data_IF_481996657564
#
_entry.id   IF_481996657564
#
_cell.length_a   1.000
_cell.length_b   1.000
_cell.length_c   1.000
_cell.angle_alpha   90.00
_cell.angle_beta   90.00
_cell.angle_gamma   90.00
#
_symmetry.space_group_name_H-M   'P 1'
#
loop_
_entity.id
_entity.type
_entity.pdbx_description
1 polymer ?
#
# COMPACT_ATOMS: atom_id res chain seq x y z
N UNK A 1 -24.99 -55.91 -32.93
CA UNK A 1 -25.81 -54.54 -32.47
C UNK A 1 -25.24 -53.51 -31.10
N UNK A 2 -25.57 -54.26 -30.58
CA UNK A 2 -25.04 -54.12 -29.15
C UNK A 2 -23.84 -53.49 -28.96
N UNK A 3 -22.42 -54.34 -29.40
CA UNK A 3 -21.47 -54.53 -29.02
C UNK A 3 -20.28 -53.12 -29.82
N UNK A 4 -20.90 -52.49 -31.20
CA UNK A 4 -20.44 -51.37 -31.77
C UNK A 4 -21.18 -49.93 -30.93
N UNK A 5 -22.34 -49.95 -30.35
CA UNK A 5 -23.11 -49.01 -29.76
C UNK A 5 -21.59 -48.85 -28.48
N UNK A 6 -21.69 -50.27 -27.75
CA UNK A 6 -20.55 -49.95 -26.64
C UNK A 6 -19.75 -49.22 -26.84
N UNK A 7 -18.88 -49.28 -28.10
CA UNK A 7 -17.22 -48.97 -28.78
C UNK A 7 -17.61 -47.07 -29.23
N UNK A 8 -18.98 -47.02 -29.51
CA UNK A 8 -18.83 -45.73 -29.85
C UNK A 8 -19.09 -44.39 -28.73
N UNK A 9 -19.80 -45.03 -27.56
CA UNK A 9 -20.09 -44.17 -26.85
C UNK A 9 -18.91 -44.61 -25.96
N UNK A 10 -17.94 -45.27 -25.63
CA UNK A 10 -16.53 -45.72 -25.30
C UNK A 10 -15.79 -44.39 -26.01
N UNK A 11 -15.33 -44.32 -26.90
CA UNK A 11 -14.61 -43.98 -28.40
C UNK A 11 -15.30 -42.41 -28.12
N UNK A 12 -16.45 -41.91 -27.69
CA UNK A 12 -17.07 -40.57 -27.43
C UNK A 12 -17.06 -39.76 -26.27
N UNK A 13 -16.76 -40.67 -24.87
CA UNK A 13 -16.45 -40.40 -23.73
C UNK A 13 -14.71 -39.91 -23.58
N UNK A 14 -14.41 -40.89 -24.49
CA UNK A 14 -13.17 -40.91 -24.39
C UNK A 14 -12.40 -39.13 -25.48
N UNK A 15 -12.93 -38.98 -26.31
CA UNK A 15 -12.40 -37.84 -27.11
C UNK A 15 -13.03 -36.51 -26.08
N UNK A 16 -14.48 -36.85 -25.69
CA UNK A 16 -14.63 -35.90 -24.72
C UNK A 16 -13.59 -35.32 -23.57
N UNK A 17 -13.54 -36.14 -22.61
CA UNK A 17 -12.28 -36.47 -21.97
C UNK A 17 -11.22 -35.73 -21.98
N UNK A 18 -10.72 -36.09 -23.00
CA UNK A 18 -9.51 -35.73 -23.93
C UNK A 18 -9.17 -34.74 -24.30
N UNK A 19 -10.73 -33.67 -24.59
CA UNK A 19 -11.37 -32.49 -25.16
C UNK A 19 -11.27 -31.44 -23.93
N UNK A 20 -12.13 -31.96 -22.67
CA UNK A 20 -11.92 -31.48 -21.49
C UNK A 20 -10.22 -31.06 -20.80
N UNK A 21 -9.61 -32.33 -20.81
CA UNK A 21 -8.12 -31.96 -20.41
C UNK A 21 -6.96 -31.10 -21.41
N UNK A 22 -7.63 -31.25 -22.38
CA UNK A 22 -6.64 -30.29 -23.81
C UNK A 22 -7.21 -28.76 -23.64
N UNK A 23 -8.36 -28.91 -23.04
CA UNK A 23 -8.94 -27.17 -22.84
C UNK A 23 -8.21 -26.89 -21.13
N UNK A 24 -8.36 -27.65 -20.40
CA UNK A 24 -7.64 -27.12 -18.75
C UNK A 24 -6.67 -26.58 -19.14
N UNK A 25 -5.69 -27.66 -20.05
CA UNK A 25 -4.14 -27.54 -20.30
C UNK A 25 -4.16 -25.73 -20.78
N UNK A 26 -5.43 -25.45 -22.19
CA UNK A 26 -4.64 -24.57 -22.28
C UNK A 26 -5.24 -23.08 -21.62
N UNK A 27 -6.48 -23.11 -21.19
CA UNK A 27 -6.41 -22.54 -19.80
C UNK A 27 -5.81 -22.02 -19.08
N UNK A 28 -4.72 -22.91 -18.23
CA UNK A 28 -3.67 -22.90 -17.52
C UNK A 28 -2.21 -22.27 -18.03
N UNK A 29 -2.22 -23.05 -19.35
CA UNK A 29 -0.98 -21.93 -19.99
C UNK A 29 -1.13 -20.65 -20.20
N UNK A 30 -2.45 -20.46 -20.95
CA UNK A 30 -2.93 -19.08 -21.17
C UNK A 30 -2.46 -18.21 -19.74
N UNK A 31 -2.79 -18.32 -18.97
CA UNK A 31 -3.30 -17.95 -17.82
C UNK A 31 -1.89 -17.61 -17.26
N UNK A 32 -0.89 -18.56 -17.32
CA UNK A 32 0.49 -18.66 -16.93
C UNK A 32 1.07 -17.70 -18.01
N UNK A 33 0.96 -17.75 -19.44
CA UNK A 33 1.57 -17.03 -20.45
C UNK A 33 1.15 -15.53 -20.18
N UNK A 34 -0.28 -14.69 -19.81
CA UNK A 34 -0.87 -13.64 -19.35
C UNK A 34 0.36 -13.24 -18.33
N UNK A 35 0.61 -13.95 -17.21
CA UNK A 35 0.97 -13.74 -15.95
C UNK A 35 2.43 -13.32 -16.18
N UNK A 36 3.24 -14.18 -17.00
CA UNK A 36 4.72 -13.82 -17.36
C UNK A 36 4.75 -12.42 -18.09
N UNK A 37 3.58 -12.38 -19.01
CA UNK A 37 4.35 -10.96 -19.72
C UNK A 37 3.59 -9.86 -18.79
N UNK A 38 2.64 -9.87 -17.73
CA UNK A 38 2.09 -8.82 -17.02
C UNK A 38 3.14 -9.10 -16.01
N UNK A 39 3.85 -9.50 -15.72
CA UNK A 39 5.07 -9.34 -15.06
C UNK A 39 6.23 -8.72 -15.28
N UNK A 40 6.44 -9.01 -16.83
CA UNK A 40 7.74 -8.63 -17.76
C UNK A 40 6.90 -7.16 -17.84
N UNK A 41 6.35 -6.76 -18.32
CA UNK A 41 5.69 -5.17 -18.30
C UNK A 41 5.77 -4.63 -17.05
N UNK A 42 5.28 -4.71 -16.09
CA UNK A 42 5.34 -4.57 -14.57
C UNK A 42 7.13 -4.08 -14.37
N UNK A 43 7.86 -5.15 -14.67
CA UNK A 43 9.22 -5.07 -14.48
C UNK A 43 9.83 -3.90 -15.57
N UNK A 44 9.65 -3.71 -16.78
CA UNK A 44 9.85 -2.83 -17.20
C UNK A 44 9.73 -1.27 -17.03
N UNK A 45 7.98 -1.47 -16.37
CA UNK A 45 7.35 0.17 -15.95
C UNK A 45 8.54 0.68 -14.51
N UNK A 46 8.30 -0.31 -13.91
CA UNK A 46 9.45 -0.48 -12.82
C UNK A 46 10.95 0.39 -13.25
N UNK A 47 11.40 -0.58 -13.89
CA UNK A 47 13.08 -0.18 -14.29
C UNK A 47 12.59 1.22 -14.66
N UNK A 48 11.75 1.71 -15.48
CA UNK A 48 11.50 3.15 -16.11
C UNK A 48 11.81 3.85 -15.46
N UNK A 49 10.89 3.75 -14.52
CA UNK A 49 10.49 4.90 -13.33
C UNK A 49 11.90 4.67 -12.25
N UNK A 50 12.47 3.98 -11.94
CA UNK A 50 13.34 3.84 -11.06
C UNK A 50 14.77 4.89 -11.88
N UNK A 51 15.14 4.71 -13.36
CA UNK A 51 15.85 5.41 -14.30
C UNK A 51 15.17 7.21 -13.91
N UNK A 52 14.60 7.63 -13.91
CA UNK A 52 13.79 9.02 -13.55
C UNK A 52 13.96 9.58 -12.13
N UNK A 53 13.57 8.29 -10.84
CA UNK A 53 14.24 9.19 -9.61
C UNK A 53 15.64 9.28 -8.81
N UNK A 54 15.74 10.31 -8.71
CA UNK A 54 16.46 10.80 -8.34
C UNK A 54 17.43 9.84 -7.35
N UNK A 55 18.74 9.58 -7.17
CA UNK A 55 19.27 9.12 -6.12
C UNK A 55 20.75 10.69 -5.57
N UNK A 56 20.73 10.16 -4.19
CA UNK A 56 21.78 11.02 -3.35
C UNK A 56 22.96 10.34 -3.35
N UNK A 57 23.03 8.65 -3.04
CA UNK A 57 24.69 7.76 -3.17
C UNK A 57 23.95 6.68 -4.12
N UNK A 58 24.72 6.11 -4.57
CA UNK A 58 24.53 4.69 -5.54
C UNK A 58 23.70 3.50 -4.35
N UNK A 59 23.78 3.40 -3.70
CA UNK A 59 23.19 2.61 -2.20
C UNK A 59 21.51 2.81 -2.27
N UNK A 60 20.88 4.27 -2.77
CA UNK A 60 19.60 4.54 -2.99
C UNK A 60 19.10 3.76 -4.16
N UNK A 61 19.83 3.38 -5.49
CA UNK A 61 19.09 2.45 -6.47
C UNK A 61 18.62 1.12 -6.29
N UNK A 62 19.71 0.20 -5.12
CA UNK A 62 19.40 -1.21 -4.75
C UNK A 62 18.00 -0.84 -3.82
N UNK A 63 17.83 -0.47 -3.24
CA UNK A 63 17.15 0.22 -1.87
C UNK A 63 15.85 0.81 -2.82
N UNK A 64 15.28 1.33 -3.13
CA UNK A 64 14.46 2.17 -4.56
C UNK A 64 14.14 0.76 -4.96
N UNK A 65 14.96 -0.12 -5.44
CA UNK A 65 14.03 -1.54 -6.43
C UNK A 65 13.21 -2.03 -5.55
N UNK A 66 14.56 -2.62 -4.53
CA UNK A 66 13.77 -3.54 -3.73
C UNK A 66 12.67 -3.25 -2.57
N UNK A 67 12.28 -1.97 -2.49
CA UNK A 67 11.07 -1.56 -2.27
C UNK A 67 9.97 -1.54 -3.20
N UNK A 68 9.87 -1.10 -4.61
CA UNK A 68 9.07 -0.91 -5.57
C UNK A 68 9.04 -2.16 -5.95
N UNK A 69 9.96 -3.72 -6.08
CA UNK A 69 9.31 -4.75 -5.89
C UNK A 69 8.69 -5.44 -4.94
N UNK A 70 8.52 -4.92 -3.55
CA UNK A 70 7.87 -5.35 -2.76
C UNK A 70 6.78 -4.94 -2.39
N UNK A 71 6.34 -4.11 -3.27
CA UNK A 71 5.03 -2.98 -3.47
C UNK A 71 4.32 -3.92 -4.38
N UNK A 72 5.19 -4.36 -5.19
CA UNK A 72 4.37 -4.78 -6.30
C UNK A 72 3.77 -6.24 -6.13
N UNK A 73 4.66 -6.86 -5.27
CA UNK A 73 4.36 -8.40 -4.46
C UNK A 73 2.95 -7.95 -3.82
N UNK A 74 3.01 -7.09 -3.14
CA UNK A 74 2.02 -6.95 -2.02
C UNK A 74 0.67 -6.30 -3.35
N UNK A 75 0.91 -6.11 -4.31
CA UNK A 75 -0.14 -5.70 -5.03
C UNK A 75 -0.79 -6.78 -5.75
N UNK A 76 -0.27 -8.09 -5.91
CA UNK A 76 -0.40 -9.49 -6.53
C UNK A 76 -0.85 -9.83 -5.45
N UNK A 77 -0.20 -10.11 -4.07
CA UNK A 77 -0.80 -11.11 -2.67
C UNK A 77 -2.56 -9.96 -2.35
N UNK A 78 -2.23 -9.10 -2.78
CA UNK A 78 -3.69 -8.08 -2.12
C UNK A 78 -5.10 -8.32 -3.44
N UNK A 79 -4.66 -7.94 -4.49
CA UNK A 79 -5.54 -8.91 -5.40
C UNK A 79 -6.07 -10.37 -5.44
N UNK A 80 -4.55 -11.30 -5.04
CA UNK A 80 -4.84 -12.83 -4.83
C UNK A 80 -6.16 -12.70 -3.77
N UNK A 81 -6.03 -12.44 -2.94
CA UNK A 81 -7.12 -12.45 -1.99
C UNK A 81 -8.25 -10.92 -1.35
N UNK A 82 -8.55 -10.60 -2.50
CA UNK A 82 -9.24 -9.16 -2.62
C UNK A 82 -9.17 -8.52 -1.68
N UNK A 83 -7.87 -7.98 -1.12
CA UNK A 83 -7.61 -7.25 -0.05
C UNK A 83 -7.84 -5.87 -0.46
N UNK A 84 -8.86 -4.67 0.48
CA UNK A 84 -9.19 -3.68 -0.34
C UNK A 84 -8.03 -2.97 0.61
N UNK A 85 -7.51 -2.14 -0.50
CA UNK A 85 -5.90 -0.95 0.37
C UNK A 85 -6.06 0.10 -0.46
N UNK A 86 -5.05 1.27 0.14
CA UNK A 86 -4.85 2.78 -0.53
C UNK A 86 -3.49 3.03 -0.38
N UNK A 87 -2.72 3.33 -1.03
CA UNK A 87 -1.38 4.30 -0.65
C UNK A 87 -1.92 5.41 0.32
N UNK A 88 -1.03 5.96 1.28
CA UNK A 88 -1.03 6.21 2.79
C UNK A 88 0.27 6.84 3.00
N UNK A 89 0.32 7.75 4.17
CA UNK A 89 1.37 8.35 4.53
C UNK A 89 2.40 8.81 3.46
N UNK A 90 3.56 8.73 3.58
CA UNK A 90 4.65 9.16 3.15
C UNK A 90 4.98 9.05 1.38
N UNK A 91 4.27 7.88 1.02
CA UNK A 91 3.46 6.99 -0.31
C UNK A 91 2.48 8.15 -1.06
N UNK A 92 1.74 8.43 -0.15
CA UNK A 92 0.63 9.53 -0.78
C UNK A 92 1.35 10.67 -1.56
N UNK A 93 2.59 11.29 -0.34
CA UNK A 93 2.74 12.36 -0.39
C UNK A 93 3.59 12.42 -1.88
N UNK A 94 4.73 11.05 -1.85
CA UNK A 94 5.00 10.76 -3.20
C UNK A 94 4.65 10.56 -4.30
N UNK A 95 3.24 10.17 -4.18
CA UNK A 95 2.18 10.10 -5.50
C UNK A 95 1.57 11.83 -5.70
N UNK A 96 1.42 12.55 -4.82
CA UNK A 96 1.04 13.91 -5.23
C UNK A 96 1.77 14.16 -5.56
N UNK A 97 3.08 14.57 -5.26
CA UNK A 97 4.49 15.24 -5.49
C UNK A 97 5.04 14.86 -6.88
N UNK A 98 4.69 13.35 -7.17
CA UNK A 98 5.78 12.66 -8.45
C UNK A 98 5.21 11.55 -9.21
N UNK A 99 4.26 10.75 -8.72
CA UNK A 99 3.32 9.84 -9.17
C UNK A 99 4.40 8.45 -8.53
N UNK A 100 5.11 8.73 -7.49
CA UNK A 100 5.87 7.70 -6.80
C UNK A 100 6.60 7.55 -5.94
N UNK A 101 7.40 6.91 -5.27
CA UNK A 101 8.18 6.71 -4.24
C UNK A 101 9.05 8.24 -4.17
N UNK A 102 9.30 8.78 -2.68
CA UNK A 102 10.11 9.59 -2.95
C UNK A 102 10.99 8.98 -2.53
N UNK A 103 12.33 9.68 -3.36
CA UNK A 103 13.78 8.96 -3.42
C UNK A 103 14.65 8.25 -2.10
N UNK A 104 14.08 9.10 -1.12
CA UNK A 104 14.47 8.94 0.51
C UNK A 104 14.05 8.17 1.24
N UNK A 105 12.43 7.32 0.99
CA UNK A 105 11.68 6.86 2.16
C UNK A 105 12.60 5.51 1.63
N UNK A 106 12.25 5.06 3.07
CA UNK A 106 12.92 3.37 3.13
C UNK A 106 11.60 2.27 2.94
N UNK A 107 10.53 2.54 2.67
CA UNK A 107 9.09 1.66 3.41
C UNK A 107 8.43 2.46 2.24
N UNK A 108 6.88 1.52 1.82
CA UNK A 108 5.64 2.14 1.44
C UNK A 108 4.93 1.84 2.57
N UNK A 109 3.74 3.01 2.63
CA UNK A 109 2.79 3.21 3.54
C UNK A 109 0.98 2.89 2.87
N UNK A 110 0.41 2.08 3.34
CA UNK A 110 -0.83 1.70 2.70
C UNK A 110 -1.59 1.27 4.10
N UNK A 111 -3.24 2.45 3.39
CA UNK A 111 -4.23 1.58 4.45
C UNK A 111 -4.60 0.82 4.30
N UNK A 112 -5.64 0.22 5.06
CA UNK A 112 -7.30 -1.05 5.25
C UNK A 112 -7.86 -0.22 5.93
N UNK A 113 -9.29 -0.27 5.95
CA UNK A 113 -9.95 -0.50 7.08
C UNK A 113 -9.61 -1.78 8.12
N UNK A 114 -9.69 -0.61 9.09
CA UNK A 114 -9.06 -1.53 10.83
C UNK A 114 -9.87 -3.30 10.79
N UNK A 115 -11.18 -2.95 10.41
CA UNK A 115 -11.96 -4.20 10.50
C UNK A 115 -11.33 -5.95 9.74
N UNK A 116 -10.47 -5.73 8.47
CA UNK A 116 -10.18 -6.15 7.47
C UNK A 116 -8.84 -6.66 8.09
N UNK A 117 -7.90 -6.16 9.39
CA UNK A 117 -7.31 -6.84 10.03
C UNK A 117 -6.90 -8.36 10.30
N UNK A 118 -8.22 -8.81 10.57
CA UNK A 118 -8.82 -9.99 11.07
C UNK A 118 -8.19 -10.74 9.71
N UNK A 119 -8.50 -10.63 8.34
CA UNK A 119 -8.44 -11.26 7.39
C UNK A 119 -6.94 -11.53 7.00
N UNK A 120 -6.08 -10.54 7.11
CA UNK A 120 -4.67 -10.24 7.24
C UNK A 120 -4.13 -11.53 8.25
N UNK A 121 -4.42 -11.88 9.47
CA UNK A 121 -4.24 -12.13 10.87
C UNK A 121 -4.35 -14.13 10.31
N UNK A 122 -5.59 -13.99 9.40
CA UNK A 122 -5.92 -15.11 8.87
C UNK A 122 -4.40 -15.56 7.73
N UNK A 123 -4.49 -15.13 7.21
CA UNK A 123 -3.50 -15.06 5.73
C UNK A 123 -1.88 -15.33 6.43
N UNK A 124 -1.34 -14.50 7.27
CA UNK A 124 -0.21 -14.54 7.97
C UNK A 124 0.12 -15.66 8.39
N UNK A 125 -0.94 -16.85 8.34
CA UNK A 125 -0.91 -18.09 9.14
C UNK A 125 -0.49 -19.37 7.42
N UNK A 126 -0.15 -18.40 6.54
CA UNK A 126 -0.65 -19.31 5.15
C UNK A 126 1.17 -19.24 5.07
N UNK A 127 1.57 -20.56 4.69
CA UNK A 127 3.14 -20.32 3.90
C UNK A 127 2.50 -20.49 2.38
N UNK A 128 2.47 -18.50 2.03
CA UNK A 128 2.52 -18.29 0.76
C UNK A 128 3.46 -18.08 -0.49
N UNK A 129 4.52 -17.83 0.43
CA UNK A 129 5.99 -17.49 -0.40
C UNK A 129 7.18 -17.76 0.70
N UNK A 130 7.93 -18.32 0.00
CA UNK A 130 9.67 -18.14 0.44
C UNK A 130 10.19 -17.31 0.40
N UNK A 131 9.87 -15.87 0.00
CA UNK A 131 10.49 -14.64 -0.43
C UNK A 131 9.87 -13.54 0.61
N UNK A 132 8.60 -13.64 0.78
CA UNK A 132 7.90 -12.48 1.60
C UNK A 132 7.23 -13.18 2.64
N UNK A 133 7.08 -12.52 3.49
CA UNK A 133 6.40 -12.71 4.74
C UNK A 133 4.81 -11.90 5.04
N UNK A 134 3.87 -11.71 5.50
CA UNK A 134 3.35 -11.18 6.09
C UNK A 134 3.32 -11.35 7.46
N UNK A 135 3.38 -10.38 8.51
CA UNK A 135 3.28 -10.18 10.04
C UNK A 135 2.61 -9.27 9.83
N UNK A 136 1.49 -9.85 11.40
CA UNK A 136 0.65 -8.96 11.79
C UNK A 136 0.69 -9.00 13.49
N UNK A 137 0.77 -7.59 13.87
CA UNK A 137 0.71 -7.51 15.18
C UNK A 137 -0.17 -8.15 16.25
N UNK A 138 -0.09 -8.94 17.20
CA UNK A 138 -0.88 -9.91 17.75
C UNK A 138 -1.83 -9.40 18.46
N UNK A 139 -1.75 -8.09 18.78
CA UNK A 139 -2.95 -7.20 19.69
C UNK A 139 -3.55 -5.87 18.59
N UNK A 140 -3.81 -6.26 17.70
CA UNK A 140 -4.11 -5.47 16.34
C UNK A 140 -5.48 -4.83 16.61
N UNK A 141 -6.16 -5.98 17.52
CA UNK A 141 -7.36 -6.02 18.48
C UNK A 141 -7.50 -4.34 18.74
N UNK A 142 -6.20 -3.81 19.57
CA UNK A 142 -6.31 -2.49 20.73
C UNK A 142 -6.04 -1.33 19.35
N UNK A 143 -7.30 -0.58 19.63
CA UNK A 143 -6.81 0.48 19.27
C UNK A 143 -5.89 1.33 19.58
N UNK A 144 -4.81 1.65 18.46
CA UNK A 144 -3.99 2.47 18.75
C UNK A 144 -2.54 1.75 19.13
N UNK A 145 -1.55 2.42 19.24
CA UNK A 145 0.09 2.04 19.75
C UNK A 145 0.13 2.08 20.92
N UNK A 146 -0.39 2.65 22.08
CA UNK A 146 0.53 2.93 23.21
C UNK A 146 -0.24 2.06 24.22
N UNK A 147 -0.91 1.18 24.00
CA UNK A 147 -1.05 0.21 24.49
C UNK A 147 -0.92 -1.04 24.11
N UNK A 148 -0.01 -1.23 23.30
CA UNK A 148 0.13 -2.54 22.23
C UNK A 148 1.83 -2.53 22.97
N UNK A 149 2.71 -3.94 23.03
CA UNK A 149 3.81 -4.42 23.23
C UNK A 149 4.25 -4.97 22.10
N UNK A 150 5.71 -4.41 22.11
CA UNK A 150 6.86 -5.43 20.97
C UNK A 150 7.30 -6.63 21.33
N UNK A 151 6.93 -7.72 20.11
CA UNK A 151 6.92 -8.97 20.27
C UNK A 151 7.99 -9.45 19.49
N UNK A 152 9.37 -8.98 19.92
CA UNK A 152 10.61 -9.21 19.39
C UNK A 152 11.37 -10.57 19.26
N UNK A 153 10.23 -11.47 20.04
CA UNK A 153 10.95 -13.23 19.36
C UNK A 153 10.04 -13.89 18.48
N UNK A 154 9.05 -12.81 17.90
CA UNK A 154 7.76 -13.15 17.01
C UNK A 154 8.85 -12.48 15.58
N UNK A 155 9.46 -11.41 15.86
CA UNK A 155 9.98 -10.65 14.92
C UNK A 155 9.00 -9.50 14.82
N UNK A 156 8.23 -8.93 15.30
CA UNK A 156 7.15 -7.74 15.64
C UNK A 156 7.90 -6.57 16.59
N UNK A 157 8.62 -6.06 15.56
CA UNK A 157 9.20 -4.54 16.43
C UNK A 157 8.68 -3.22 15.88
N UNK A 158 7.01 -3.71 15.85
CA UNK A 158 6.37 -2.50 15.05
C UNK A 158 4.97 -2.41 16.36
N UNK A 159 4.57 -0.98 16.70
CA UNK A 159 2.96 -1.68 17.43
C UNK A 159 2.22 -0.83 16.65
N UNK A 160 2.49 0.08 15.92
CA UNK A 160 1.62 0.74 15.05
C UNK A 160 0.39 0.97 14.11
N UNK A 161 1.44 0.40 12.88
CA UNK A 161 1.23 -0.49 11.89
C UNK A 161 0.11 -1.43 12.58
N UNK A 162 -0.80 -2.22 12.00
CA UNK A 162 -1.32 -3.68 12.51
C UNK A 162 -0.79 -4.85 11.51
N UNK A 163 -0.09 -4.44 10.31
CA UNK A 163 0.66 -5.44 9.70
C UNK A 163 2.07 -4.83 8.70
N UNK A 164 2.59 -5.72 8.42
CA UNK A 164 4.10 -5.54 8.01
C UNK A 164 4.30 -6.58 6.64
N UNK A 165 3.73 -6.11 5.33
CA UNK A 165 4.48 -7.33 3.85
C UNK A 165 5.82 -7.31 4.11
N UNK A 166 6.69 -8.06 4.01
CA UNK A 166 7.88 -8.23 4.32
C UNK A 166 9.09 -9.08 3.02
N UNK A 167 9.89 -8.62 2.62
CA UNK A 167 11.13 -8.84 2.14
C UNK A 167 11.51 -9.60 2.96
N UNK A 168 12.20 -11.23 3.17
CA UNK A 168 12.78 -12.15 4.30
C UNK A 168 14.23 -11.36 3.79
N UNK A 169 15.05 -11.38 2.87
CA UNK A 169 16.60 -11.34 2.50
C UNK A 169 16.64 -9.89 3.01
N UNK A 170 15.97 -8.82 2.54
CA UNK A 170 16.52 -7.27 2.43
C UNK A 170 15.69 -6.36 3.81
N UNK A 171 14.72 -7.17 4.51
CA UNK A 171 14.14 -6.77 5.29
C UNK A 171 13.29 -5.31 5.25
N UNK A 172 12.82 -4.94 4.14
CA UNK A 172 11.97 -4.21 3.38
C UNK A 172 10.70 -4.07 3.35
N UNK A 173 10.10 -3.44 4.17
CA UNK A 173 8.50 -4.01 3.98
C UNK A 173 7.86 -2.44 3.37
N UNK A 174 6.42 -3.30 3.44
CA UNK A 174 5.50 -1.81 3.14
C UNK A 174 4.85 -2.41 4.69
N UNK A 175 4.31 -1.33 5.04
CA UNK A 175 3.51 -0.68 6.35
C UNK A 175 2.31 -0.78 5.90
N UNK A 176 1.47 -1.46 6.75
CA UNK A 176 -0.49 -2.05 6.62
C UNK A 176 -0.41 -1.21 7.83
N UNK A 177 -1.13 -0.03 7.83
CA UNK A 177 -1.85 0.98 8.99
C UNK A 177 -3.65 0.61 8.82
N UNK A 178 -4.49 0.85 9.94
CA UNK A 178 -5.91 0.78 10.00
C UNK A 178 -6.18 1.96 9.48
N UNK A 179 -7.26 2.25 9.08
CA UNK A 179 -7.72 3.50 8.86
C UNK A 179 -9.56 3.09 9.69
N UNK A 180 -9.86 3.95 10.73
CA UNK A 180 -11.70 4.09 11.49
C UNK A 180 -12.37 4.55 10.85
N UNK A 181 -13.37 3.73 11.18
CA UNK A 181 -14.74 4.85 10.72
C UNK A 181 -15.45 5.79 11.52
N UNK A 182 -14.37 5.67 12.66
CA UNK A 182 -15.02 6.52 13.89
C UNK A 182 -13.34 7.03 14.46
N UNK A 183 -13.51 8.62 15.34
CA UNK A 183 -12.45 8.80 15.66
C UNK A 183 -12.75 8.18 17.43
N UNK A 184 -11.43 7.70 17.17
CA UNK A 184 -10.83 6.73 19.07
C UNK A 184 -10.85 7.60 20.14
N UNK A 185 -10.63 9.13 19.87
CA UNK A 185 -10.60 10.03 20.98
C UNK A 185 -12.18 10.35 20.89
N UNK A 186 -12.76 10.11 20.69
CA UNK A 186 -14.30 10.69 20.65
C UNK A 186 -15.34 9.65 21.97
N UNK A 187 -15.93 9.90 23.05
CA UNK A 187 -16.27 9.19 23.96
C UNK A 187 -17.76 8.77 23.44
N UNK A 188 -17.83 10.05 22.23
CA UNK A 188 -19.91 9.75 22.58
C UNK A 188 -19.89 10.16 21.10
N UNK A 189 -20.44 8.62 19.60
CA UNK A 189 -20.69 9.53 18.63
C UNK A 189 -21.78 10.23 18.09
N UNK A 190 -21.54 11.54 17.51
CA UNK A 190 -22.52 12.88 17.21
C UNK A 190 -23.38 12.15 16.42
N UNK A 191 -24.73 12.06 16.74
CA UNK A 191 -25.67 12.00 15.95
C UNK A 191 -25.78 12.68 14.87
N UNK A 192 -25.96 12.36 13.39
CA UNK A 192 -26.22 13.16 12.18
C UNK A 192 -24.96 13.85 11.53
N UNK A 193 -23.51 13.12 12.09
CA UNK A 193 -22.06 13.44 11.42
C UNK A 193 -22.52 12.94 9.76
N UNK A 194 -21.74 13.72 8.92
CA UNK A 194 -21.12 13.35 7.67
C UNK A 194 -19.92 11.67 7.80
N UNK A 195 -20.10 10.70 7.10
CA UNK A 195 -19.31 9.65 7.19
C UNK A 195 -17.80 10.19 7.52
N UNK A 196 -16.81 9.61 8.06
CA UNK A 196 -15.75 10.39 8.70
C UNK A 196 -14.65 9.10 8.46
N UNK A 197 -13.58 9.29 7.94
CA UNK A 197 -12.30 8.02 8.38
C UNK A 197 -11.32 8.45 9.72
N UNK A 198 -10.59 7.88 10.49
CA UNK A 198 -10.06 8.41 11.03
C UNK A 198 -8.58 7.36 11.28
N UNK A 199 -7.76 8.25 11.36
CA UNK A 199 -5.79 7.91 10.65
C UNK A 199 -5.14 8.52 12.06
N UNK A 200 -4.02 7.67 11.94
CA UNK A 200 -3.30 8.90 12.50
C UNK A 200 -2.27 9.58 11.85
N UNK A 201 -2.15 10.69 11.97
CA UNK A 201 -1.06 12.07 11.63
C UNK A 201 0.31 11.60 11.79
N UNK A 202 1.77 11.87 11.75
CA UNK A 202 2.99 12.04 11.75
C UNK A 202 3.54 12.38 13.36
N UNK A 203 2.59 12.20 14.43
CA UNK A 203 2.90 12.42 15.21
C UNK A 203 1.74 11.51 15.92
N UNK A 204 1.34 10.53 15.99
CA UNK A 204 0.45 9.14 16.30
C UNK A 204 -0.90 10.41 17.10
N UNK A 205 -1.14 11.40 16.37
CA UNK A 205 -2.70 11.88 16.57
C UNK A 205 -3.57 11.27 16.11
N UNK A 206 -4.85 11.70 16.46
CA UNK A 206 -6.12 11.26 15.06
C UNK A 206 -6.53 12.14 14.50
N UNK A 207 -6.45 11.80 13.44
CA UNK A 207 -6.84 12.71 12.32
C UNK A 207 -8.12 12.62 11.66
N UNK A 208 -8.93 13.08 11.53
CA UNK A 208 -10.10 12.62 11.00
C UNK A 208 -10.42 13.66 9.61
N UNK A 209 -10.68 12.87 8.43
CA UNK A 209 -11.42 13.41 6.92
C UNK A 209 -13.03 12.61 6.81
N UNK A 210 -13.39 13.40 5.77
CA UNK A 210 -14.34 12.96 5.40
C UNK A 210 -13.83 12.02 4.30
N UNK A 211 -15.19 10.92 4.59
CA UNK A 211 -14.96 9.57 3.48
C UNK A 211 -14.61 9.72 2.29
N UNK A 212 -15.46 10.79 1.70
CA UNK A 212 -15.97 10.97 0.24
C UNK A 212 -14.34 11.51 -0.08
N UNK A 213 -13.51 11.77 0.35
CA UNK A 213 -11.97 12.65 0.21
C UNK A 213 -11.44 10.84 -0.22
N UNK A 214 -11.58 9.72 0.70
CA UNK A 214 -10.93 8.33 0.43
C UNK A 214 -11.59 7.49 -0.76
N UNK A 215 -13.13 7.76 -0.44
CA UNK A 215 -13.80 7.01 -1.63
C UNK A 215 -14.76 6.89 -2.26
N UNK A 216 -14.79 6.95 -3.53
CA UNK A 216 -14.19 5.82 -3.99
C UNK A 216 -12.82 5.67 -4.53
N UNK A 217 -12.56 4.63 -4.33
CA UNK A 217 -10.98 4.73 -4.80
C UNK A 217 -10.96 4.21 -6.06
N UNK A 218 -9.55 4.83 -6.88
CA UNK A 218 -9.56 5.05 -8.27
C UNK A 218 -7.89 4.09 -8.16
N UNK A 219 -8.15 3.71 -9.43
CA UNK A 219 -6.61 3.24 -9.98
C UNK A 219 -5.51 4.64 -10.18
N UNK A 220 -4.22 4.42 -9.44
CA UNK A 220 -3.01 5.04 -10.03
C UNK A 220 -1.62 4.21 -9.99
N UNK A 221 -0.88 5.37 -10.86
CA UNK A 221 0.39 4.40 -11.42
C UNK A 221 1.20 5.34 -10.36
N UNK A 222 1.76 4.34 -9.43
CA UNK A 222 2.92 4.67 -8.56
C UNK A 222 4.45 3.89 -9.08
N UNK A 223 5.28 4.97 -9.62
CA UNK A 223 6.32 4.61 -9.85
C UNK A 223 6.38 2.92 -10.38
N UNK A 224 5.79 3.54 -11.62
CA UNK A 224 5.11 2.44 -12.78
C UNK A 224 4.40 1.08 -12.32
N UNK A 225 3.94 0.95 -10.97
CA UNK A 225 2.93 0.13 -10.49
C UNK A 225 1.46 0.61 -10.38
N UNK A 226 0.41 -0.58 -10.68
CA UNK A 226 -0.65 -0.28 -10.62
C UNK A 226 -1.27 0.15 -9.16
N UNK A 227 -1.62 0.89 -8.35
CA UNK A 227 -1.89 0.96 -7.10
C UNK A 227 -3.28 1.13 -6.52
N UNK A 228 -4.31 1.23 -5.45
CA UNK A 228 -5.30 2.04 -5.45
C UNK A 228 -5.05 3.18 -4.85
N UNK A 229 -5.32 4.63 -5.25
CA UNK A 229 -5.12 5.98 -4.63
C UNK A 229 -6.57 6.12 -3.79
N UNK A 230 -7.03 6.87 -2.45
CA UNK A 230 -7.84 7.77 -2.68
C UNK A 230 -8.53 8.78 -3.95
N UNK A 231 -9.70 8.87 -3.54
CA UNK A 231 -10.52 9.83 -4.29
C UNK A 231 -10.05 11.34 -4.65
N UNK A 232 -9.48 11.94 -3.42
CA UNK A 232 -8.88 13.28 -3.21
C UNK A 232 -7.72 13.29 -2.74
N UNK A 233 -6.60 13.16 -3.30
CA UNK A 233 -4.87 12.35 -2.39
C UNK A 233 -4.44 13.87 -1.95
N UNK A 234 -4.57 14.77 -2.44
CA UNK A 234 -3.89 16.47 -2.61
C UNK A 234 -5.10 16.78 -1.21
N UNK A 235 -6.17 16.44 -0.72
CA UNK A 235 -6.92 17.28 0.04
C UNK A 235 -6.88 16.43 1.34
N UNK A 236 -5.95 14.92 1.72
CA UNK A 236 -5.50 14.17 2.38
C UNK A 236 -3.96 14.50 2.98
N UNK A 237 -3.29 14.50 1.85
CA UNK A 237 -2.26 15.22 2.01
C UNK A 237 -2.07 16.47 2.59
N UNK A 238 -2.82 17.73 2.23
CA UNK A 238 -2.65 18.77 2.86
C UNK A 238 -3.51 18.35 4.57
N UNK A 239 -4.48 17.70 4.30
CA UNK A 239 -5.14 17.46 5.94
C UNK A 239 -3.89 17.15 7.12
N UNK A 240 -3.35 16.03 6.75
CA UNK A 240 -2.37 15.52 7.47
C UNK A 240 -0.91 16.48 7.59
N UNK A 241 -0.65 16.71 6.54
CA UNK A 241 1.24 17.21 6.39
C UNK A 241 1.30 18.56 6.59
N UNK A 242 -0.36 18.80 6.15
CA UNK A 242 -0.61 20.74 5.63
C UNK A 242 -0.20 21.18 3.90
N UNK A 243 -0.62 22.10 3.89
CA UNK A 243 -0.93 22.37 2.54
C UNK A 243 0.28 22.13 1.41
N UNK A 244 1.50 23.10 2.02
CA UNK A 244 2.79 22.67 1.34
C UNK A 244 3.38 21.54 0.98
N UNK A 245 3.04 20.72 1.60
CA UNK A 245 3.43 19.33 1.40
C UNK A 245 2.93 18.33 0.27
N UNK A 246 1.96 18.98 -0.31
CA UNK A 246 1.26 18.71 -1.58
C UNK A 246 2.47 19.46 -3.01
N UNK A 247 3.40 20.08 -2.68
CA UNK A 247 4.26 20.20 -3.41
C UNK A 247 5.62 20.15 -3.41
N UNK A 248 6.24 21.06 -2.13
CA UNK A 248 7.42 20.81 -1.79
C UNK A 248 7.92 19.70 -0.64
N UNK A 249 8.81 19.00 -0.98
CA UNK A 249 9.13 17.42 -0.36
C UNK A 249 10.49 18.37 0.69
N UNK A 250 9.81 17.56 1.98
CA UNK A 250 10.23 17.74 3.26
C UNK A 250 11.95 17.34 3.15
N UNK A 251 12.41 16.36 2.33
CA UNK A 251 13.47 16.34 2.13
C UNK A 251 14.77 16.56 1.03
N UNK A 252 15.45 16.79 0.66
CA UNK A 252 16.38 17.06 -0.35
C UNK A 252 17.90 16.18 -0.05
N UNK A 253 18.25 16.14 -1.50
CA UNK A 253 20.06 15.63 -1.40
C UNK A 253 20.96 16.45 -1.31
N UNK A 254 21.78 16.82 -0.05
CA UNK A 254 22.61 17.83 -0.10
C UNK A 254 24.17 17.14 -0.14
N UNK A 255 25.16 16.80 -0.60
CA UNK A 255 26.49 16.43 -0.58
C UNK A 255 26.43 14.88 -0.31
N UNK A 256 25.82 14.18 -1.02
CA UNK A 256 25.27 12.61 -1.06
C UNK A 256 24.77 12.32 0.78
N UNK A 257 23.97 13.24 1.18
CA UNK A 257 23.13 13.00 2.60
C UNK A 257 21.78 13.84 2.21
N UNK A 258 20.91 12.70 2.04
CA UNK A 258 19.42 13.26 2.28
C UNK A 258 19.31 14.22 3.96
N UNK A 259 18.79 15.15 3.74
CA UNK A 259 18.45 16.16 4.70
C UNK A 259 17.13 17.25 4.66
N UNK A 260 16.93 17.20 6.04
CA UNK A 260 15.54 18.60 5.74
C UNK A 260 15.70 19.54 4.66
N UNK A 261 14.60 19.87 4.10
CA UNK A 261 14.62 20.99 3.27
C UNK A 261 14.62 22.37 3.79
N UNK A 262 15.05 23.25 3.85
CA UNK A 262 15.04 24.34 4.38
C UNK A 262 13.96 25.33 3.66
N UNK A 263 13.86 25.11 2.46
CA UNK A 263 13.07 25.67 1.49
C UNK A 263 11.28 25.10 1.96
N UNK A 264 11.10 24.05 2.42
CA UNK A 264 10.11 23.31 3.10
C UNK A 264 9.75 23.93 4.60
N UNK A 265 11.01 24.27 5.21
CA UNK A 265 10.61 25.17 6.38
C UNK A 265 10.31 26.39 6.62
N UNK A 266 10.63 27.25 5.19
CA UNK A 266 10.94 28.44 5.59
C UNK A 266 9.13 28.13 4.68
N UNK A 267 8.97 27.64 4.18
CA UNK A 267 7.48 27.82 3.22
C UNK A 267 6.52 27.51 4.34
N UNK A 268 6.52 26.24 5.30
CA UNK A 268 5.71 26.05 6.33
C UNK A 268 5.50 26.88 7.26
N UNK A 269 6.63 27.53 8.16
CA UNK A 269 6.69 29.16 8.83
C UNK A 269 6.12 30.08 8.23
N UNK A 270 5.69 30.34 7.31
CA UNK A 270 5.31 31.97 6.14
C UNK A 270 3.95 31.48 5.91
N UNK A 271 3.25 30.05 6.30
CA UNK A 271 1.89 29.80 6.13
C UNK A 271 1.28 30.27 7.51
N UNK A 272 2.29 29.23 8.38
CA UNK A 272 1.90 29.27 10.24
C UNK A 272 1.62 31.03 10.26
N UNK A 273 2.20 32.33 9.69
CA UNK A 273 2.70 33.11 10.11
C UNK A 273 1.56 33.47 9.23
N UNK A 274 1.01 33.49 8.12
CA UNK A 274 -0.32 34.37 7.82
C UNK A 274 -1.45 33.85 7.97
N UNK A 275 -1.80 32.67 8.44
CA UNK A 275 -2.27 31.94 9.49
C UNK A 275 -3.13 32.66 10.66
N UNK A 276 -1.96 33.22 11.24
CA UNK A 276 -2.01 34.09 12.51
C UNK A 276 -2.20 35.20 12.51
N UNK A 277 -1.31 35.92 11.07
CA UNK A 277 -2.13 37.68 10.99
C UNK A 277 -3.43 37.67 10.70
N UNK A 278 -3.91 36.61 10.04
CA UNK A 278 -5.13 36.69 10.02
C UNK A 278 -6.68 36.51 11.40
N UNK A 279 -6.10 35.81 11.91
CA UNK A 279 -7.10 35.75 13.30
C UNK A 279 -7.07 36.50 14.26
N UNK A 280 -5.82 37.34 14.34
CA UNK A 280 -5.24 38.69 14.99
C UNK A 280 -6.25 39.81 14.27
N UNK A 281 -7.13 39.80 13.82
CA UNK A 281 -7.43 40.52 12.67
C UNK A 281 -9.07 40.49 12.62
N UNK A 282 -9.81 39.88 13.53
CA UNK A 282 -11.07 39.61 13.89
C UNK A 282 -11.82 40.01 15.30
#
# INVERSE_FOLDING_TARGET
MLHQRRLFWICFYSSCTLFFFSALIYDHYQSHFDFDNQLTNENISIEKALKQMPICVPDDRPRQRTILYTLLEWTHFAQKYNIRYWIAYGSLVGYVQRHGLLPHDLDVDLLIMAQDTSQLFQLSQLNFSSIYELKVQPQWYIVGETKRSYFYSEGINFVAPNARFINRKDHIHVDIWPMYDYDPSETRMKKNRKPMLTEYDEYYNWKSSPQEWTFPLQECLFSGIKVWCPAEPEKLVANIYGPISVKISSTKCVNGSWIASDEYRLAKSMMNNSVITNTTKL
#
